data_IF_153746964943
#
_entry.id   IF_153746964943
#
_cell.length_a   1.000
_cell.length_b   1.000
_cell.length_c   1.000
_cell.angle_alpha   90.00
_cell.angle_beta   90.00
_cell.angle_gamma   90.00
#
_symmetry.space_group_name_H-M   'P 1'
#
loop_
_entity.id
_entity.type
_entity.pdbx_description
1 polymer ?
#
# COMPACT_ATOMS: atom_id res chain seq x y z
N UNK A 1 -14.44 2.38 9.34
CA UNK A 1 -12.85 2.39 8.95
C UNK A 1 -13.09 2.03 7.33
N UNK A 2 -12.17 2.36 6.24
CA UNK A 2 -12.57 2.31 5.00
C UNK A 2 -11.52 1.11 4.73
N UNK A 3 -11.54 -0.20 4.12
CA UNK A 3 -10.55 -0.93 3.86
C UNK A 3 -9.91 -0.93 2.47
N UNK A 4 -9.17 -0.81 1.74
CA UNK A 4 -8.31 -0.29 0.67
C UNK A 4 -7.37 -1.50 0.27
N UNK A 5 -7.52 -1.68 -0.84
CA UNK A 5 -6.48 -2.21 -1.39
C UNK A 5 -5.53 -1.62 -2.78
N UNK A 6 -4.25 -2.46 -2.60
CA UNK A 6 -3.31 -1.52 -3.96
C UNK A 6 -3.45 -2.76 -5.04
N UNK A 7 -3.34 -2.22 -6.04
CA UNK A 7 -3.17 -3.10 -7.64
C UNK A 7 -2.13 -2.27 -8.32
N UNK A 8 -0.66 -3.15 -8.62
CA UNK A 8 0.42 -2.36 -8.67
C UNK A 8 1.40 -1.54 -7.81
N UNK A 9 2.50 -1.33 -8.17
CA UNK A 9 3.29 -0.64 -7.38
C UNK A 9 4.08 0.18 -8.32
N UNK A 10 3.72 1.52 -7.83
CA UNK A 10 4.01 2.48 -8.51
C UNK A 10 4.29 3.88 -7.64
N UNK A 11 5.17 5.15 -7.89
CA UNK A 11 5.33 6.15 -7.15
C UNK A 11 4.44 6.77 -6.68
N UNK A 12 3.52 6.69 -7.01
CA UNK A 12 2.12 7.56 -6.57
C UNK A 12 1.83 6.51 -5.98
N UNK A 13 1.73 5.43 -5.86
CA UNK A 13 1.29 4.42 -5.06
C UNK A 13 1.81 4.37 -3.33
N UNK A 14 3.38 4.63 -3.84
CA UNK A 14 3.56 4.77 -2.34
C UNK A 14 3.47 6.07 -1.49
N UNK A 15 3.20 7.18 -2.16
CA UNK A 15 2.61 8.45 -1.40
C UNK A 15 1.05 8.30 -0.98
N UNK A 16 0.65 7.51 -1.91
CA UNK A 16 -0.62 7.03 -1.27
C UNK A 16 -0.89 6.71 0.15
N UNK A 17 0.25 5.30 0.37
CA UNK A 17 0.27 4.70 1.04
C UNK A 17 0.88 5.30 2.55
N UNK A 18 1.33 6.00 2.55
CA UNK A 18 1.93 7.21 3.25
C UNK A 18 1.54 7.90 3.96
N UNK A 19 0.41 8.35 3.16
CA UNK A 19 -0.83 9.26 3.76
C UNK A 19 -2.08 8.52 4.05
N UNK A 20 -2.25 7.63 3.65
CA UNK A 20 -3.26 6.68 4.43
C UNK A 20 -2.95 5.96 5.88
N UNK A 21 -1.48 5.81 5.80
CA UNK A 21 -1.12 4.98 7.10
C UNK A 21 -1.17 6.31 8.23
N UNK A 22 -1.05 7.40 7.59
CA UNK A 22 -1.28 8.70 9.09
C UNK A 22 -2.79 9.04 8.71
N UNK A 23 -3.77 8.55 8.60
CA UNK A 23 -5.36 8.65 8.93
C UNK A 23 -5.40 7.39 9.77
N UNK A 24 -6.57 7.90 10.70
CA UNK A 24 -7.35 6.75 11.55
C UNK A 24 -8.71 6.10 10.68
N UNK A 25 -8.81 6.95 9.89
CA UNK A 25 -10.16 6.35 8.95
C UNK A 25 -10.08 5.11 7.93
N UNK A 26 -8.97 4.68 7.33
CA UNK A 26 -8.80 3.68 6.19
C UNK A 26 -7.61 3.08 6.85
N UNK A 27 -7.47 1.77 6.57
CA UNK A 27 -6.00 0.86 6.70
C UNK A 27 -6.19 0.09 5.11
N UNK A 28 -5.06 -0.30 4.57
CA UNK A 28 -4.45 -1.09 3.77
C UNK A 28 -4.60 -2.38 3.62
N UNK A 29 -5.49 -3.21 3.35
CA UNK A 29 -5.94 -4.76 3.72
C UNK A 29 -5.06 -5.40 2.26
N UNK A 30 -5.15 -4.68 1.54
CA UNK A 30 -4.09 -5.97 0.26
C UNK A 30 -3.47 -5.11 -0.44
N UNK A 31 -2.47 -6.09 -0.98
CA UNK A 31 -1.21 -5.32 -2.36
C UNK A 31 -0.99 -6.39 -2.93
N UNK A 32 -1.43 -6.05 -4.23
CA UNK A 32 -1.36 -6.95 -5.61
C UNK A 32 -0.31 -6.18 -6.69
N UNK A 33 0.60 -6.67 -6.82
CA UNK A 33 1.82 -6.48 -8.07
C UNK A 33 2.08 -7.82 -9.01
N UNK A 34 2.73 -7.51 -9.97
CA UNK A 34 3.21 -8.86 -11.12
C UNK A 34 4.10 -9.34 -10.43
N UNK A 35 5.40 -8.44 -9.77
CA UNK A 35 6.42 -8.79 -9.53
C UNK A 35 6.32 -8.67 -7.85
N UNK A 36 6.21 -10.06 -7.17
CA UNK A 36 6.27 -10.32 -5.63
C UNK A 36 7.22 -9.87 -5.03
N UNK A 37 8.82 -9.52 -5.50
CA UNK A 37 9.57 -8.62 -4.89
C UNK A 37 9.37 -7.10 -4.67
N UNK A 38 8.80 -6.97 -5.85
CA UNK A 38 8.18 -5.31 -5.03
C UNK A 38 6.86 -5.15 -4.33
N UNK A 39 5.89 -6.20 -4.08
CA UNK A 39 5.37 -6.80 -3.29
C UNK A 39 5.94 -6.16 -1.76
N UNK A 40 6.58 -7.37 -1.80
CA UNK A 40 7.59 -7.53 -0.18
C UNK A 40 8.45 -6.47 0.28
N UNK A 41 9.01 -5.64 -1.12
CA UNK A 41 10.19 -4.27 -0.60
C UNK A 41 8.87 -3.59 -0.08
N UNK A 42 7.61 -3.66 -0.81
CA UNK A 42 6.47 -2.25 -0.68
C UNK A 42 5.90 -2.45 1.07
N UNK A 43 5.53 -3.73 1.20
CA UNK A 43 4.89 -4.34 2.91
C UNK A 43 6.28 -3.64 3.92
N UNK A 44 7.24 -3.65 3.60
CA UNK A 44 8.50 -3.78 4.69
C UNK A 44 8.36 -2.35 4.65
N UNK A 45 8.21 -1.29 3.76
CA UNK A 45 8.11 0.20 4.03
C UNK A 45 7.16 0.81 4.52
N UNK A 46 5.89 0.01 3.86
CA UNK A 46 4.74 0.82 4.44
C UNK A 46 3.64 0.49 5.37
N UNK A 47 4.27 -0.69 6.15
CA UNK A 47 3.16 -1.20 7.19
C UNK A 47 4.49 -1.31 8.75
#
# INVERSE_FOLDING_TARGET
MIQGGIIDIGNIVKRFASSLARTKEGILSAVANRTLEKVEVFKKISM
#
